data_IF_305592948053
#
_entry.id   IF_305592948053
#
_cell.length_a   1.000
_cell.length_b   1.000
_cell.length_c   1.000
_cell.angle_alpha   90.00
_cell.angle_beta   90.00
_cell.angle_gamma   90.00
#
_symmetry.space_group_name_H-M   'P 1'
#
loop_
_entity.id
_entity.type
_entity.pdbx_description
1 polymer ?
#
# COMPACT_ATOMS: atom_id res chain seq x y z
N UNK A 1 -18.58 -21.78 22.66
CA UNK A 1 -17.80 -20.61 23.40
C UNK A 1 -17.32 -20.29 22.09
N UNK A 2 -18.01 -19.25 21.59
CA UNK A 2 -17.10 -18.20 20.56
C UNK A 2 -16.12 -17.52 20.79
N UNK A 3 -14.89 -17.60 19.88
CA UNK A 3 -13.73 -17.01 20.15
C UNK A 3 -14.41 -15.23 19.38
N UNK A 4 -14.57 -14.26 20.36
CA UNK A 4 -14.68 -13.01 19.76
C UNK A 4 -13.51 -12.78 19.08
N UNK A 5 -13.85 -12.73 17.65
CA UNK A 5 -12.91 -12.33 16.17
C UNK A 5 -12.90 -10.92 16.59
N UNK A 6 -11.80 -10.01 17.88
CA UNK A 6 -11.42 -8.70 18.06
C UNK A 6 -10.59 -8.08 17.05
N UNK A 7 -10.47 -7.37 16.55
CA UNK A 7 -9.54 -6.32 15.76
C UNK A 7 -8.37 -6.28 16.70
N UNK A 8 -7.45 -6.99 16.97
CA UNK A 8 -6.67 -5.58 17.52
C UNK A 8 -5.94 -4.66 16.61
N UNK A 9 -5.88 -3.31 18.06
CA UNK A 9 -5.42 -2.08 17.32
C UNK A 9 -3.93 -2.05 18.35
N UNK A 10 -2.56 -2.07 17.58
CA UNK A 10 -1.32 -2.25 18.33
C UNK A 10 -1.35 -0.47 18.36
N UNK A 11 -1.90 0.54 17.38
CA UNK A 11 -1.09 1.45 17.09
C UNK A 11 -2.49 2.48 17.23
N UNK A 12 -2.06 3.99 17.74
CA UNK A 12 -3.03 5.30 17.23
C UNK A 12 -2.22 6.29 16.71
N UNK A 13 -2.56 6.63 15.37
CA UNK A 13 -2.27 7.76 14.82
C UNK A 13 -2.77 8.86 14.89
N UNK A 14 -2.33 10.18 14.88
CA UNK A 14 -3.00 11.71 14.20
C UNK A 14 -3.16 11.50 12.96
N UNK A 15 -4.52 11.86 12.63
CA UNK A 15 -4.89 11.80 10.91
C UNK A 15 -5.59 13.15 10.89
N UNK A 16 -4.92 13.77 9.88
CA UNK A 16 -5.53 14.61 9.27
C UNK A 16 -5.99 14.44 7.90
N UNK A 17 -7.24 14.89 8.21
CA UNK A 17 -8.13 14.67 6.96
C UNK A 17 -9.03 15.57 6.48
N UNK A 18 -9.66 15.63 5.56
CA UNK A 18 -10.78 16.68 5.03
C UNK A 18 -12.15 15.99 4.22
N UNK A 19 -13.15 16.49 4.72
CA UNK A 19 -14.11 16.13 3.74
C UNK A 19 -15.24 17.25 2.67
N UNK A 20 -14.62 17.16 1.55
CA UNK A 20 -14.55 17.88 0.47
C UNK A 20 -13.48 19.37 0.85
N UNK A 21 -14.06 20.59 0.64
CA UNK A 21 -12.83 21.37 0.47
C UNK A 21 -13.69 22.29 2.14
N UNK A 22 -14.69 22.20 2.55
CA UNK A 22 -14.92 22.89 3.65
C UNK A 22 -14.85 21.98 4.95
N UNK A 23 -14.72 21.58 4.91
CA UNK A 23 -14.26 19.98 6.55
C UNK A 23 -12.84 20.16 6.48
N UNK A 24 -12.33 20.37 7.57
CA UNK A 24 -10.61 20.03 7.47
C UNK A 24 -10.62 19.79 9.17
N UNK A 25 -10.44 18.61 9.29
CA UNK A 25 -9.89 17.87 11.00
C UNK A 25 -8.49 17.02 11.21
N UNK A 26 -8.40 17.10 12.64
CA UNK A 26 -7.36 16.35 12.83
C UNK A 26 -7.50 15.45 13.97
N UNK A 27 -7.60 14.19 14.01
CA UNK A 27 -7.86 13.53 15.11
C UNK A 27 -6.97 12.23 15.07
N UNK A 28 -7.02 11.49 16.49
CA UNK A 28 -6.81 10.57 17.24
C UNK A 28 -7.37 9.20 16.59
N UNK A 29 -6.34 8.41 15.59
CA UNK A 29 -7.85 7.05 14.95
C UNK A 29 -6.17 5.82 15.38
N UNK A 30 -7.17 4.82 15.69
CA UNK A 30 -6.89 3.54 16.61
C UNK A 30 -6.28 2.68 14.96
N UNK A 31 -4.85 2.39 14.42
CA UNK A 31 -4.49 1.74 13.51
C UNK A 31 -5.02 0.10 13.27
N UNK A 32 -5.64 -0.14 11.64
CA UNK A 32 -5.84 -1.48 11.82
C UNK A 32 -5.45 -2.00 10.51
N UNK A 33 -5.22 -3.18 9.97
CA UNK A 33 -5.13 -3.87 9.03
C UNK A 33 -6.74 -4.19 8.71
N UNK A 34 -7.51 -3.45 7.63
CA UNK A 34 -8.52 -3.78 7.19
C UNK A 34 -8.50 -2.97 5.97
N UNK A 35 -9.23 -4.08 4.59
CA UNK A 35 -9.66 -3.81 3.15
C UNK A 35 -10.55 -3.11 2.40
N UNK A 36 -11.81 -2.83 3.93
CA UNK A 36 -13.08 -2.14 3.80
C UNK A 36 -13.00 -0.56 3.66
N UNK A 37 -12.26 0.47 3.98
CA UNK A 37 -11.90 1.49 3.78
C UNK A 37 -10.75 2.52 4.64
N UNK A 38 -9.96 3.52 3.91
CA UNK A 38 -8.98 3.83 4.78
C UNK A 38 -9.44 4.70 5.96
N UNK A 39 -10.31 4.83 5.87
CA UNK A 39 -11.23 5.48 7.24
C UNK A 39 -12.31 5.69 7.70
N UNK A 40 -12.33 5.26 8.98
CA UNK A 40 -13.98 4.93 9.35
C UNK A 40 -14.41 5.66 10.53
N UNK A 41 -15.60 6.45 9.92
CA UNK A 41 -16.26 7.41 11.07
C UNK A 41 -16.72 6.48 12.16
N UNK A 42 -16.20 6.28 12.67
CA UNK A 42 -17.51 5.84 13.78
C UNK A 42 -18.33 6.64 14.77
N UNK A 43 -19.21 5.61 15.73
CA UNK A 43 -20.50 6.66 16.78
C UNK A 43 -19.55 7.68 17.42
N UNK A 44 -18.29 7.72 18.09
CA UNK A 44 -17.97 8.78 18.59
C UNK A 44 -17.85 9.87 18.02
N UNK A 45 -17.08 9.87 16.51
CA UNK A 45 -17.15 10.73 15.45
C UNK A 45 -18.51 11.82 15.17
N UNK A 46 -19.45 10.86 15.00
CA UNK A 46 -21.25 11.04 14.59
C UNK A 46 -21.90 11.58 15.69
N UNK A 47 -21.55 11.24 17.08
CA UNK A 47 -21.72 11.74 18.07
C UNK A 47 -21.01 13.15 18.37
N UNK A 48 -19.91 13.05 18.20
CA UNK A 48 -19.64 14.64 18.42
C UNK A 48 -19.36 15.60 17.72
N UNK A 49 -19.81 15.14 16.35
CA UNK A 49 -20.41 16.25 15.06
C UNK A 49 -21.60 16.51 15.22
N UNK A 50 -22.75 15.67 15.77
CA UNK A 50 -24.01 15.79 16.08
C UNK A 50 -24.64 15.74 14.82
N UNK A 51 -23.89 14.72 13.85
CA UNK A 51 -24.67 13.41 12.80
C UNK A 51 -25.68 13.58 12.62
N UNK A 52 -27.03 14.02 11.75
CA UNK A 52 -27.93 13.52 11.97
C UNK A 52 -28.09 12.54 10.66
N UNK A 53 -28.33 11.18 11.00
CA UNK A 53 -28.28 10.25 9.93
C UNK A 53 -29.66 10.02 9.26
N UNK A 54 -30.12 10.14 7.91
CA UNK A 54 -31.24 9.98 6.92
C UNK A 54 -31.32 8.43 6.84
N UNK A 55 -31.91 7.96 7.51
CA UNK A 55 -32.11 6.15 6.75
C UNK A 55 -32.65 5.93 5.32
N UNK A 56 -33.58 7.14 5.07
CA UNK A 56 -34.75 6.38 3.79
C UNK A 56 -33.41 7.02 2.70
N UNK A 57 -32.81 7.76 2.35
CA UNK A 57 -31.82 8.60 1.38
C UNK A 57 -30.53 7.77 1.85
N UNK A 58 -29.96 7.05 3.33
CA UNK A 58 -28.80 6.64 3.59
C UNK A 58 -27.59 7.70 3.57
N UNK A 59 -28.10 9.31 3.95
CA UNK A 59 -26.97 11.06 4.07
C UNK A 59 -26.99 10.96 5.25
N UNK A 60 -25.85 11.22 5.11
CA UNK A 60 -25.16 11.81 6.93
C UNK A 60 -25.16 13.43 6.62
N UNK A 61 -26.00 14.22 8.04
CA UNK A 61 -25.59 15.92 7.72
C UNK A 61 -25.00 16.24 9.11
N UNK A 62 -24.77 17.05 8.84
CA UNK A 62 -24.13 17.88 10.63
C UNK A 62 -23.12 19.69 10.08
N UNK A 63 -23.57 19.96 11.04
CA UNK A 63 -22.90 20.97 11.18
C UNK A 63 -21.40 21.57 11.34
N UNK A 64 -20.92 22.30 10.34
CA UNK A 64 -19.49 22.78 10.86
C UNK A 64 -19.03 23.46 10.66
N UNK A 65 -18.82 25.27 11.23
CA UNK A 65 -18.29 26.34 11.36
C UNK A 65 -19.59 26.84 10.11
N UNK A 66 -20.87 26.91 10.95
CA UNK A 66 -22.14 27.31 9.97
C UNK A 66 -22.36 26.66 8.87
N UNK A 67 -21.25 25.95 8.67
CA UNK A 67 -21.65 25.45 7.08
C UNK A 67 -22.80 23.75 6.94
N UNK A 68 -23.73 23.91 6.84
CA UNK A 68 -24.38 22.20 6.87
C UNK A 68 -23.30 21.38 5.56
N UNK A 69 -22.89 20.26 6.14
CA UNK A 69 -22.25 19.40 5.40
C UNK A 69 -23.63 18.15 5.17
N UNK A 70 -23.46 17.56 4.01
CA UNK A 70 -24.16 16.47 3.80
C UNK A 70 -23.58 15.57 2.93
N UNK A 71 -23.04 14.00 3.42
CA UNK A 71 -22.59 12.74 3.18
C UNK A 71 -23.94 12.36 2.32
N UNK A 72 -23.81 11.83 1.37
CA UNK A 72 -24.86 11.38 0.33
C UNK A 72 -23.84 10.03 -0.08
N UNK A 73 -24.45 8.69 -0.15
CA UNK A 73 -24.16 7.64 -0.71
C UNK A 73 -23.49 7.92 -1.87
N UNK A 74 -22.24 7.13 -2.40
CA UNK A 74 -21.41 7.18 -2.92
C UNK A 74 -22.34 5.84 -4.07
N UNK A 75 -22.96 6.46 -5.28
CA UNK A 75 -23.56 5.89 -6.37
C UNK A 75 -22.08 5.09 -7.49
N UNK A 76 -21.65 4.03 -6.67
CA UNK A 76 -20.34 3.30 -7.42
C UNK A 76 -20.85 3.56 -8.95
N UNK A 77 -20.18 3.94 -10.05
CA UNK A 77 -19.94 3.66 -11.23
C UNK A 77 -18.92 2.60 -10.81
N UNK A 78 -19.66 1.07 -10.61
CA UNK A 78 -19.15 -0.21 -10.60
C UNK A 78 -17.54 -0.50 -11.93
N UNK A 79 -16.86 0.66 -11.80
CA UNK A 79 -15.31 -0.14 -12.79
C UNK A 79 -14.78 -0.68 -11.70
N UNK A 80 -14.24 -2.61 -11.91
CA UNK A 80 -13.61 -2.46 -11.19
C UNK A 80 -11.78 -2.18 -10.85
N UNK A 81 -11.33 -1.99 -9.57
CA UNK A 81 -10.18 -1.57 -9.62
C UNK A 81 -9.88 -2.96 -9.83
N UNK A 82 -8.66 -3.43 -10.80
CA UNK A 82 -7.94 -4.40 -10.72
C UNK A 82 -7.45 -4.11 -10.05
N UNK A 83 -7.41 -4.58 -9.00
CA UNK A 83 -6.02 -5.01 -8.27
C UNK A 83 -5.33 -6.18 -8.37
N UNK A 84 -4.70 -6.42 -9.98
CA UNK A 84 -4.53 -8.12 -10.56
C UNK A 84 -3.72 -7.32 -11.36
N UNK A 85 -2.16 -7.89 -11.36
CA UNK A 85 -0.85 -7.38 -11.38
C UNK A 85 -0.55 -7.31 -12.87
N UNK A 86 -0.47 -6.01 -13.35
CA UNK A 86 1.00 -5.36 -14.41
C UNK A 86 0.81 -3.95 -14.51
N UNK A 87 1.88 -3.65 -14.09
CA UNK A 87 2.22 -1.90 -14.51
C UNK A 87 1.76 -1.58 -15.83
N UNK A 88 0.76 -1.20 -15.88
CA UNK A 88 0.18 -0.98 -17.36
C UNK A 88 1.19 0.82 -17.50
N UNK A 89 1.72 0.51 -18.40
CA UNK A 89 2.57 1.59 -18.94
C UNK A 89 1.63 2.04 -20.39
N UNK A 90 1.66 3.77 -20.02
CA UNK A 90 0.65 3.94 -21.08
C UNK A 90 1.43 5.11 -22.13
N UNK A 91 0.83 5.32 -23.47
CA UNK A 91 1.06 6.68 -24.22
C UNK A 91 0.56 7.63 -23.35
N UNK A 92 1.09 8.64 -23.60
CA UNK A 92 0.40 9.40 -23.37
C UNK A 92 -0.71 9.83 -23.69
N UNK A 93 -1.23 9.78 -24.78
CA UNK A 93 -2.25 10.10 -25.27
C UNK A 93 -3.47 9.07 -24.55
N UNK A 94 -3.34 7.90 -24.54
CA UNK A 94 -4.22 7.33 -23.59
C UNK A 94 -3.81 7.37 -22.20
N UNK A 95 -3.06 8.19 -21.72
CA UNK A 95 -3.05 8.68 -20.37
C UNK A 95 -4.06 9.73 -20.51
N UNK A 96 -4.41 10.66 -21.49
CA UNK A 96 -5.07 11.88 -21.62
C UNK A 96 -6.18 11.18 -21.36
N UNK A 97 -6.93 10.11 -22.21
CA UNK A 97 -8.11 9.57 -22.38
C UNK A 97 -8.51 8.92 -20.88
N UNK A 98 -7.63 8.18 -20.13
CA UNK A 98 -8.02 7.67 -18.70
C UNK A 98 -8.02 8.43 -17.49
N UNK A 99 -7.11 9.91 -17.74
CA UNK A 99 -7.35 10.66 -17.20
C UNK A 99 -8.62 11.60 -16.91
N UNK A 100 -9.34 11.80 -18.27
CA UNK A 100 -10.48 12.16 -18.36
C UNK A 100 -11.51 12.02 -18.31
N UNK A 101 -11.43 10.85 -18.17
CA UNK A 101 -12.20 9.52 -17.75
C UNK A 101 -12.10 9.31 -15.79
N UNK A 102 -11.28 9.88 -15.45
CA UNK A 102 -10.56 9.81 -14.07
C UNK A 102 -11.03 10.96 -13.22
N UNK A 103 -12.33 10.86 -12.69
CA UNK A 103 -13.14 11.94 -11.95
C UNK A 103 -11.43 12.13 -10.60
N UNK A 104 -10.27 11.32 -10.15
CA UNK A 104 -9.56 11.60 -9.85
C UNK A 104 -8.20 10.29 -10.13
N UNK A 105 -7.23 11.46 -9.96
CA UNK A 105 -5.89 10.72 -10.23
C UNK A 105 -4.80 11.10 -8.91
N UNK A 106 -3.85 9.86 -8.82
CA UNK A 106 -3.25 10.41 -8.02
C UNK A 106 -1.62 9.88 -8.71
N UNK A 107 -0.65 10.96 -8.60
CA UNK A 107 0.35 11.49 -8.94
C UNK A 107 1.77 10.83 -8.13
N UNK A 108 2.63 9.86 -8.30
CA UNK A 108 3.57 9.98 -7.24
C UNK A 108 4.70 10.35 -8.13
N UNK A 109 5.59 11.62 -7.29
CA UNK A 109 6.78 12.25 -8.25
C UNK A 109 7.45 11.58 -7.22
N UNK A 110 8.58 10.91 -8.14
CA UNK A 110 9.83 10.66 -7.26
C UNK A 110 10.68 12.17 -7.63
N UNK A 111 11.28 12.35 -6.43
CA UNK A 111 12.21 13.51 -6.84
C UNK A 111 13.31 13.03 -5.68
N UNK A 112 14.12 13.03 -7.45
CA UNK A 112 16.02 12.67 -6.81
C UNK A 112 16.36 13.60 -6.11
N UNK A 113 16.54 13.36 -4.69
CA UNK A 113 17.02 13.90 -3.70
C UNK A 113 18.88 13.57 -3.62
N UNK A 114 19.63 14.20 -4.34
CA UNK A 114 21.03 13.96 -3.83
C UNK A 114 21.55 14.31 -2.70
N UNK A 115 20.55 14.01 -1.89
CA UNK A 115 21.91 13.50 -0.62
C UNK A 115 22.91 13.00 -0.53
N UNK A 116 24.01 13.77 0.13
CA UNK A 116 25.18 12.70 0.61
C UNK A 116 24.54 11.95 1.26
N UNK A 117 24.61 10.86 1.22
CA UNK A 117 23.92 9.42 2.43
C UNK A 117 25.40 9.21 3.05
N UNK A 118 25.31 9.69 4.07
CA UNK A 118 26.68 9.76 5.43
C UNK A 118 26.16 8.06 5.29
N UNK A 119 27.01 7.10 5.04
CA UNK A 119 26.99 5.65 5.33
C UNK A 119 26.86 5.71 6.84
N UNK A 120 25.86 5.19 7.39
CA UNK A 120 25.36 5.00 8.57
C UNK A 120 26.41 3.98 9.24
N UNK A 121 27.04 4.37 11.04
CA UNK A 121 27.73 4.05 11.52
C UNK A 121 28.19 2.55 11.85
N UNK A 122 27.42 1.91 11.46
CA UNK A 122 27.33 0.57 11.62
C UNK A 122 27.65 -0.11 11.05
N UNK A 123 27.20 0.37 9.41
CA UNK A 123 27.43 -0.19 7.91
C UNK A 123 28.67 0.41 7.58
N UNK A 124 29.54 1.63 8.27
CA UNK A 124 30.74 1.85 8.03
C UNK A 124 31.43 1.01 7.82
N UNK A 125 32.16 -0.38 8.94
CA UNK A 125 33.25 -1.00 8.59
C UNK A 125 32.66 -2.33 7.67
N UNK A 126 31.47 -2.66 7.47
CA UNK A 126 31.21 -3.44 6.19
C UNK A 126 31.45 -2.98 4.86
N UNK A 127 30.84 -1.50 4.41
CA UNK A 127 31.23 -0.35 3.65
C UNK A 127 32.84 -0.54 3.32
N UNK A 128 33.54 -0.18 4.26
CA UNK A 128 35.09 -0.34 3.78
C UNK A 128 35.77 -1.41 3.78
N UNK A 129 35.09 -3.14 4.08
CA UNK A 129 35.45 -3.48 3.78
C UNK A 129 35.45 -4.66 2.70
N UNK A 130 34.17 -3.83 1.65
CA UNK A 130 33.75 -4.03 0.41
C UNK A 130 33.89 -2.89 -0.84
N UNK A 131 34.90 -2.16 -0.32
CA UNK A 131 35.00 -0.45 -1.23
C UNK A 131 35.11 -1.05 -2.69
N UNK A 132 35.93 -1.88 -2.96
CA UNK A 132 36.06 -2.40 -4.25
C UNK A 132 34.69 -2.80 -4.87
N UNK A 133 33.95 -2.96 -4.54
CA UNK A 133 32.67 -3.38 -4.98
C UNK A 133 31.77 -2.37 -5.37
N UNK A 134 31.89 -1.21 -4.53
CA UNK A 134 31.37 0.14 -5.26
C UNK A 134 32.03 1.00 -5.63
N UNK A 135 32.37 1.18 -7.12
CA UNK A 135 32.90 2.18 -7.96
C UNK A 135 32.36 3.39 -7.78
N UNK A 136 33.35 4.26 -7.80
CA UNK A 136 32.68 5.93 -7.71
C UNK A 136 32.05 6.32 -8.78
N UNK A 137 31.72 6.13 -9.93
CA UNK A 137 31.14 6.03 -11.08
C UNK A 137 30.45 4.82 -11.51
N UNK A 138 28.94 4.42 -11.91
CA UNK A 138 28.43 3.21 -12.49
C UNK A 138 28.96 3.24 -13.70
N UNK A 139 29.37 1.67 -14.11
CA UNK A 139 29.62 1.68 -15.17
C UNK A 139 28.22 1.26 -16.09
N UNK A 140 28.05 2.27 -17.80
CA UNK A 140 27.75 2.71 -18.60
C UNK A 140 26.52 1.48 -19.09
N UNK A 141 26.65 0.63 -18.67
CA UNK A 141 26.21 -0.73 -18.89
C UNK A 141 25.51 -1.54 -17.85
N UNK A 142 24.76 -2.48 -18.48
CA UNK A 142 24.35 -3.76 -17.38
C UNK A 142 25.66 -4.58 -17.63
N UNK A 143 25.91 -5.21 -16.02
CA UNK A 143 27.14 -6.22 -16.42
C UNK A 143 26.64 -7.41 -17.50
N UNK A 144 27.87 -7.31 -18.04
CA UNK A 144 27.82 -8.90 -18.84
C UNK A 144 26.58 -9.83 -18.24
N UNK A 145 26.37 -10.57 -19.28
CA UNK A 145 25.47 -12.02 -19.33
C UNK A 145 26.45 -12.73 -18.72
N UNK A 146 26.69 -13.08 -17.65
CA UNK A 146 27.23 -14.45 -17.09
C UNK A 146 26.54 -15.77 -17.34
N UNK A 147 27.42 -16.33 -18.21
CA UNK A 147 27.03 -17.91 -18.29
C UNK A 147 26.97 -18.81 -17.68
N UNK A 148 27.57 -18.35 -16.51
CA UNK A 148 27.68 -18.72 -14.88
C UNK A 148 26.69 -19.21 -14.76
N UNK A 149 25.94 -20.42 -14.77
CA UNK A 149 24.72 -21.04 -13.51
C UNK A 149 25.33 -21.35 -12.83
N UNK A 150 25.42 -20.77 -11.03
CA UNK A 150 25.65 -21.14 -9.68
C UNK A 150 24.78 -22.26 -9.64
N UNK A 151 25.82 -23.06 -10.03
CA UNK A 151 25.48 -24.99 -9.39
C UNK A 151 25.76 -25.00 -8.16
N UNK A 152 24.34 -25.28 -7.72
CA UNK A 152 24.43 -25.75 -5.86
C UNK A 152 24.91 -27.59 -5.75
N UNK A 153 25.71 -27.74 -5.86
CA UNK A 153 26.59 -28.93 -5.32
C UNK A 153 26.01 -29.12 -4.10
N UNK A 154 24.51 -30.37 -4.41
CA UNK A 154 24.93 -30.46 -2.89
C UNK A 154 24.97 -31.98 -3.04
N UNK A 155 25.65 -32.30 -1.20
CA UNK A 155 26.12 -33.16 -1.00
C UNK A 155 25.28 -34.54 -1.30
N UNK A 156 26.26 -35.85 -1.62
CA UNK A 156 25.17 -37.57 -1.41
C UNK A 156 24.79 -37.23 -0.42
N UNK A 157 23.18 -36.72 -0.74
CA UNK A 157 22.36 -37.63 0.59
C UNK A 157 21.76 -36.10 0.79
N UNK A 158 22.03 -34.78 0.67
CA UNK A 158 21.46 -33.62 0.91
C UNK A 158 20.04 -33.50 0.22
N UNK A 159 18.75 -33.51 0.96
CA UNK A 159 17.28 -33.31 0.42
C UNK A 159 16.90 -31.51 0.34
N UNK A 160 16.96 -31.04 -0.61
CA UNK A 160 16.42 -29.56 -1.16
C UNK A 160 15.01 -29.50 -0.66
N UNK A 161 15.55 -28.59 0.61
CA UNK A 161 13.88 -27.68 1.57
C UNK A 161 13.39 -28.03 0.36
N UNK A 162 11.95 -28.80 -0.07
CA UNK A 162 10.75 -28.40 -0.89
C UNK A 162 10.09 -27.48 -0.91
N UNK A 163 10.44 -26.46 0.11
CA UNK A 163 9.22 -25.17 1.06
C UNK A 163 9.51 -24.23 0.07
N UNK A 164 9.57 -24.13 -1.52
CA UNK A 164 9.19 -23.09 -2.19
C UNK A 164 7.86 -23.12 -3.04
N UNK A 165 6.64 -22.99 -2.33
CA UNK A 165 5.31 -22.90 -3.80
C UNK A 165 4.30 -24.07 -4.29
N UNK A 166 3.91 -25.25 -3.23
CA UNK A 166 3.75 -25.84 -3.15
C UNK A 166 2.86 -26.70 -2.05
N UNK A 167 1.23 -26.00 -1.59
CA UNK A 167 0.42 -26.79 -0.69
C UNK A 167 0.81 -28.48 -0.75
N UNK A 168 0.63 -28.92 0.89
CA UNK A 168 0.70 -30.33 1.12
C UNK A 168 -0.55 -31.19 -0.09
N UNK A 169 -1.74 -30.44 -0.51
CA UNK A 169 -2.88 -31.43 -1.38
C UNK A 169 -2.36 -31.62 -2.56
N UNK A 170 -1.22 -30.27 -3.63
CA UNK A 170 -0.56 -30.28 -4.57
C UNK A 170 0.79 -31.16 -4.95
N UNK A 171 0.76 -31.83 -3.84
CA UNK A 171 2.36 -32.73 -3.79
C UNK A 171 1.85 -34.21 -3.67
N UNK A 172 0.53 -34.56 -3.12
CA UNK A 172 -0.21 -35.90 -2.94
C UNK A 172 -1.28 -35.74 -4.09
N UNK A 173 -1.35 -34.61 -5.39
CA UNK A 173 -1.41 -35.48 -6.94
C UNK A 173 -0.88 -35.32 -7.68
N UNK A 174 0.41 -35.53 -7.40
CA UNK A 174 1.88 -35.53 -8.26
C UNK A 174 2.14 -36.93 -7.83
N UNK A 175 1.78 -37.48 -7.28
CA UNK A 175 2.20 -38.88 -6.78
C UNK A 175 0.88 -40.08 -6.69
N UNK A 176 0.20 -40.01 -8.18
CA UNK A 176 -1.22 -41.04 -8.30
C UNK A 176 -0.76 -40.98 -9.99
#
# INVERSE_FOLDING_TARGET
MAENGGVNVSERALVSFSIGLKYKDVVWYNVVAMDACHLLLGRPWRYDRRVVHDGWTNSYSFMFKNVKIVLVPNRKSEKPISMGGETKLLSLARFEEEVDESQLVYVLIGKEVAAEVSVPTTAAPVVAEFVDIFPNELPYGLPPLRDIQHGIDLERGAVLPTHYRMSLRQHEELRR
#
